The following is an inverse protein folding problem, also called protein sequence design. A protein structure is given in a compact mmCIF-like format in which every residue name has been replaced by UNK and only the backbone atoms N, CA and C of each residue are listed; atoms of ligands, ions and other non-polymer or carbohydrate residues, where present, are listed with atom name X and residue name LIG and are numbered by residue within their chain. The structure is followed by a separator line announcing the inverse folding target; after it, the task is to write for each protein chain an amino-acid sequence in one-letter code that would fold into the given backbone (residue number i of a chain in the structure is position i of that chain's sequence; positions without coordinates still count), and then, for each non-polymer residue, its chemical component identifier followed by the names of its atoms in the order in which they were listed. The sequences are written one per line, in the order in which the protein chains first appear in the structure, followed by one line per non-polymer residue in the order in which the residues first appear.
data_IF_042220500270
#
_entry.id   IF_042220500270
#
_cell.length_a   1.000
_cell.length_b   1.000
_cell.length_c   1.000
_cell.angle_alpha   90.00
_cell.angle_beta   90.00
_cell.angle_gamma   90.00
#
_symmetry.space_group_name_H-M   'P 1'
#
loop_
_entity.id
_entity.type
_entity.pdbx_description
1 polymer ?
#
# COMPACT_ATOMS: atom_id res chain seq x y z
N UNK A 1 69.99 21.42 44.05
CA UNK A 1 69.10 21.74 45.19
C UNK A 1 67.46 21.48 45.35
N UNK A 2 67.48 21.32 46.65
CA UNK A 2 66.05 20.47 46.54
C UNK A 2 65.04 21.94 46.71
N UNK A 3 63.97 21.79 45.82
CA UNK A 3 62.92 22.21 46.80
C UNK A 3 61.59 21.24 46.12
N UNK A 4 60.58 20.85 47.48
CA UNK A 4 59.33 20.31 47.43
C UNK A 4 58.70 21.69 47.42
N UNK A 5 57.14 21.14 46.78
CA UNK A 5 56.09 21.86 46.34
C UNK A 5 55.04 21.15 46.25
N UNK A 6 54.36 20.78 47.55
CA UNK A 6 52.93 20.18 47.69
C UNK A 6 52.05 21.24 47.24
N UNK A 7 50.42 20.46 47.09
CA UNK A 7 49.30 21.04 46.73
C UNK A 7 48.94 21.13 45.97
N UNK A 8 47.62 21.11 45.40
CA UNK A 8 46.54 20.34 45.97
C UNK A 8 45.44 19.78 45.27
N UNK A 9 44.38 18.54 45.17
CA UNK A 9 43.36 18.20 43.92
C UNK A 9 42.41 19.08 44.11
N UNK A 10 42.17 19.57 42.89
CA UNK A 10 41.09 20.20 42.96
C UNK A 10 40.08 19.07 42.75
N UNK A 11 39.04 18.96 43.66
CA UNK A 11 37.73 18.31 43.61
C UNK A 11 36.68 19.32 43.01
N UNK A 12 36.12 18.97 41.60
CA UNK A 12 35.31 19.65 41.11
C UNK A 12 33.96 19.33 41.80
N UNK A 13 33.09 19.83 42.55
CA UNK A 13 31.83 19.51 42.94
C UNK A 13 31.00 19.20 41.66
N UNK A 14 30.67 18.37 40.76
CA UNK A 14 29.22 18.89 39.63
C UNK A 14 28.11 18.23 41.08
N UNK A 15 27.31 19.70 41.32
CA UNK A 15 26.40 19.69 41.57
C UNK A 15 25.18 19.63 40.68
N UNK A 16 24.88 17.85 40.61
CA UNK A 16 23.82 17.26 40.22
C UNK A 16 22.47 17.88 40.33
N UNK A 17 22.18 18.61 39.65
CA UNK A 17 20.13 19.02 39.47
C UNK A 17 19.73 17.69 38.95
N UNK A 18 18.92 16.93 40.44
CA UNK A 18 18.04 16.01 39.98
C UNK A 18 16.98 16.74 40.03
N UNK A 19 16.23 16.68 38.86
CA UNK A 19 14.95 16.95 38.80
C UNK A 19 13.99 15.37 38.49
N UNK A 20 13.60 15.57 39.79
CA UNK A 20 12.07 14.53 39.97
C UNK A 20 11.15 14.33 38.22
N UNK A 21 11.02 13.89 38.01
CA UNK A 21 10.16 12.96 37.14
C UNK A 21 8.67 13.31 37.67
N UNK A 22 8.15 14.55 37.37
CA UNK A 22 6.55 14.33 37.66
C UNK A 22 5.80 13.09 37.35
N UNK A 23 4.95 12.76 37.95
CA UNK A 23 4.21 11.53 37.77
C UNK A 23 3.34 12.10 36.83
N UNK A 24 3.66 11.65 35.62
CA UNK A 24 2.99 11.25 34.14
C UNK A 24 1.67 11.15 34.49
N UNK A 25 0.58 11.48 34.65
CA UNK A 25 -1.16 10.81 34.55
C UNK A 25 -1.00 9.93 33.60
N UNK A 26 -1.57 8.06 34.24
CA UNK A 26 -1.59 7.33 33.07
C UNK A 26 -2.14 8.02 31.81
N UNK A 27 -1.64 8.53 30.69
CA UNK A 27 -2.76 8.11 29.63
C UNK A 27 -2.53 6.43 29.85
N UNK A 28 -3.76 6.17 30.15
CA UNK A 28 -4.58 5.23 29.84
C UNK A 28 -4.35 4.99 28.15
N UNK A 29 -3.46 4.55 27.31
CA UNK A 29 -3.39 3.91 26.23
C UNK A 29 -4.65 3.25 25.97
N UNK A 30 -5.70 3.76 25.87
CA UNK A 30 -6.62 3.10 25.08
C UNK A 30 -6.51 2.66 23.95
N UNK A 31 -5.99 1.62 23.65
CA UNK A 31 -5.75 1.08 22.27
C UNK A 31 -7.39 0.84 22.10
N UNK A 32 -7.99 1.21 21.25
CA UNK A 32 -9.36 1.27 20.53
C UNK A 32 -9.32 -1.07 20.15
N UNK A 33 -10.13 -1.22 21.00
CA UNK A 33 -10.38 -2.68 21.12
C UNK A 33 -10.21 -3.26 19.89
N UNK A 34 -9.84 -3.56 18.66
CA UNK A 34 -9.70 -4.46 17.36
C UNK A 34 -11.17 -5.08 17.87
N UNK A 35 -11.96 -4.55 17.38
CA UNK A 35 -13.37 -4.65 16.69
C UNK A 35 -13.30 -5.97 16.38
N UNK A 36 -13.76 -6.98 16.92
CA UNK A 36 -14.02 -8.35 16.35
C UNK A 36 -14.60 -8.41 15.35
N UNK A 37 -13.66 -8.94 14.15
CA UNK A 37 -14.27 -8.86 12.93
C UNK A 37 -14.06 -7.72 12.08
N UNK A 38 -13.22 -6.87 12.74
CA UNK A 38 -13.60 -5.10 11.98
C UNK A 38 -11.74 -4.82 11.50
N UNK A 39 -12.13 -3.20 11.36
CA UNK A 39 -10.95 -2.83 10.73
C UNK A 39 -9.78 -1.96 11.63
N UNK A 40 -8.90 -1.85 12.16
CA UNK A 40 -8.02 -0.73 12.46
C UNK A 40 -8.71 0.41 11.54
N UNK A 41 -8.83 1.22 12.00
CA UNK A 41 -8.92 2.52 11.36
C UNK A 41 -8.63 4.07 11.31
N UNK A 42 -8.01 4.68 11.02
CA UNK A 42 -7.56 5.76 11.36
C UNK A 42 -8.33 6.68 12.29
N UNK A 43 -8.64 7.93 13.45
CA UNK A 43 -9.33 8.57 13.66
C UNK A 43 -9.94 9.45 12.60
N UNK A 44 -9.60 9.78 11.24
CA UNK A 44 -10.37 10.24 10.32
C UNK A 44 -11.47 9.76 9.78
N UNK A 45 -11.14 8.43 9.85
CA UNK A 45 -11.99 7.59 9.09
C UNK A 45 -12.76 6.58 10.43
N UNK A 46 -12.73 6.82 11.27
CA UNK A 46 -13.54 6.30 12.56
C UNK A 46 -14.81 7.26 12.63
N UNK A 47 -14.23 8.54 12.53
CA UNK A 47 -15.72 10.17 12.77
C UNK A 47 -16.82 9.79 12.51
N UNK A 48 -17.50 11.22 12.12
CA UNK A 48 -18.66 11.51 10.90
C UNK A 48 -18.20 10.54 9.75
N UNK A 49 -19.11 9.36 9.37
CA UNK A 49 -19.02 8.57 8.08
C UNK A 49 -19.75 9.83 6.83
N UNK A 50 -18.67 10.56 5.82
CA UNK A 50 -19.13 10.99 5.12
C UNK A 50 -19.48 10.06 3.89
N UNK A 51 -20.44 10.08 3.53
CA UNK A 51 -20.94 9.12 2.93
C UNK A 51 -20.54 9.35 1.29
N UNK A 52 -20.06 8.57 0.49
CA UNK A 52 -19.49 7.86 -0.91
C UNK A 52 -20.93 7.71 -1.52
N UNK A 53 -20.25 7.45 -2.92
CA UNK A 53 -21.34 7.26 -4.04
C UNK A 53 -22.09 6.03 -3.57
N UNK A 54 -21.13 4.94 -3.47
CA UNK A 54 -22.03 3.74 -2.76
C UNK A 54 -22.81 3.48 -1.71
N UNK A 55 -22.83 3.87 -1.17
CA UNK A 55 -23.72 4.24 0.14
C UNK A 55 -25.01 3.47 0.51
N UNK A 56 -25.57 3.83 -0.74
CA UNK A 56 -26.78 3.21 -0.32
C UNK A 56 -27.09 1.93 -2.05
N UNK A 57 -25.87 1.82 -2.58
CA UNK A 57 -25.87 0.47 -3.87
C UNK A 57 -26.21 -0.42 -3.33
N UNK A 58 -27.06 -1.33 -4.16
CA UNK A 58 -27.44 -2.89 -3.94
C UNK A 58 -26.04 -3.74 -4.13
N UNK A 59 -25.19 -3.92 -5.42
CA UNK A 59 -24.27 -4.45 -5.14
C UNK A 59 -23.16 -4.11 -3.73
N UNK A 60 -23.38 -3.19 -3.51
CA UNK A 60 -22.58 -2.83 -2.44
C UNK A 60 -23.17 -3.75 -0.99
N UNK A 61 -24.19 -3.87 -0.89
CA UNK A 61 -25.10 -3.96 -0.09
C UNK A 61 -25.10 -6.00 0.12
N UNK A 62 -24.98 -6.08 -0.82
CA UNK A 62 -24.69 -7.79 -1.13
C UNK A 62 -23.44 -8.08 -1.20
N UNK A 63 -22.49 -7.71 -1.37
CA UNK A 63 -21.22 -7.60 -1.21
C UNK A 63 -20.62 -7.09 0.34
N UNK A 64 -21.42 -6.72 1.14
CA UNK A 64 -21.29 -6.95 2.77
C UNK A 64 -22.11 -7.76 3.14
N UNK A 65 -23.22 -8.48 2.47
CA UNK A 65 -23.74 -9.65 3.16
C UNK A 65 -23.19 -10.52 3.12
N UNK A 66 -21.93 -10.71 1.67
CA UNK A 66 -20.96 -12.30 1.74
C UNK A 66 -19.72 -11.65 2.47
N UNK A 67 -19.44 -10.40 2.89
CA UNK A 67 -17.83 -10.50 3.41
C UNK A 67 -18.30 -11.07 4.94
N UNK A 68 -20.32 -10.18 5.55
CA UNK A 68 -20.08 -10.81 7.32
C UNK A 68 -20.75 -12.15 6.81
N UNK A 69 -21.10 -13.12 5.81
CA UNK A 69 -21.49 -14.50 5.94
C UNK A 69 -20.24 -15.00 6.11
N UNK A 70 -19.23 -15.21 5.28
CA UNK A 70 -18.34 -15.85 4.76
C UNK A 70 -17.00 -15.76 5.82
N UNK A 71 -16.78 -14.46 6.11
CA UNK A 71 -15.24 -14.36 6.86
C UNK A 71 -15.68 -13.53 8.21
N UNK A 72 -17.04 -12.96 8.28
CA UNK A 72 -16.99 -12.86 9.67
C UNK A 72 -16.79 -11.34 9.76
N UNK A 73 -17.43 -10.16 8.91
CA UNK A 73 -17.22 -9.02 9.32
C UNK A 73 -17.91 -8.46 10.10
N UNK A 74 -17.54 -7.48 10.96
CA UNK A 74 -18.60 -6.92 11.36
C UNK A 74 -19.53 -5.85 10.31
N UNK A 75 -20.47 -6.11 10.83
CA UNK A 75 -21.87 -5.35 9.14
C UNK A 75 -21.65 -4.16 9.13
N UNK A 76 -21.59 -3.13 10.47
CA UNK A 76 -21.82 -2.04 9.89
C UNK A 76 -20.97 -1.35 10.10
N UNK A 77 -19.68 -1.58 10.70
CA UNK A 77 -18.16 -0.94 10.20
C UNK A 77 -17.86 -1.25 8.93
N UNK A 78 -17.96 -2.58 8.18
CA UNK A 78 -17.83 -2.44 6.86
C UNK A 78 -19.03 -1.88 5.75
N UNK A 79 -19.99 -1.67 6.46
CA UNK A 79 -20.79 -0.58 5.74
C UNK A 79 -20.81 0.42 5.77
N UNK A 80 -19.97 1.29 6.95
CA UNK A 80 -19.61 2.58 7.15
C UNK A 80 -18.52 2.48 6.37
N UNK A 81 -17.23 2.09 6.24
CA UNK A 81 -16.16 1.83 5.25
C UNK A 81 -16.36 2.13 4.09
N UNK A 82 -17.09 1.04 3.33
CA UNK A 82 -17.49 0.80 2.12
C UNK A 82 -18.15 2.53 1.48
N UNK A 83 -19.36 2.43 2.56
CA UNK A 83 -19.67 4.04 2.43
C UNK A 83 -19.10 4.91 1.93
N UNK A 84 -17.83 5.46 2.16
CA UNK A 84 -16.62 6.30 2.21
C UNK A 84 -16.13 6.19 0.64
N UNK A 85 -16.60 5.28 -0.33
CA UNK A 85 -15.84 4.81 -1.31
C UNK A 85 -16.22 5.89 -2.71
N UNK A 86 -15.70 6.51 -2.95
CA UNK A 86 -15.93 7.08 -4.35
C UNK A 86 -15.93 6.53 -5.82
N UNK A 87 -17.10 6.75 -7.07
CA UNK A 87 -17.27 5.86 -8.03
C UNK A 87 -16.24 7.41 -8.73
N UNK A 88 -15.06 6.12 -9.42
CA UNK A 88 -14.03 7.01 -9.88
C UNK A 88 -14.07 6.90 -11.43
N UNK A 89 -14.66 8.01 -12.27
CA UNK A 89 -14.86 7.47 -13.98
C UNK A 89 -13.84 7.54 -14.66
N UNK A 90 -12.69 7.94 -13.93
CA UNK A 90 -11.52 7.99 -14.87
C UNK A 90 -11.00 6.85 -14.80
N UNK A 91 -10.96 5.54 -14.05
CA UNK A 91 -11.31 4.28 -13.71
C UNK A 91 -11.88 3.58 -15.01
N UNK A 92 -12.92 3.92 -14.40
CA UNK A 92 -14.12 3.07 -15.97
C UNK A 92 -13.25 3.19 -17.43
N UNK A 93 -12.88 4.43 -17.51
CA UNK A 93 -12.71 5.11 -18.60
C UNK A 93 -11.68 4.43 -19.36
N UNK A 94 -9.79 4.28 -18.01
CA UNK A 94 -9.44 3.55 -18.24
C UNK A 94 -9.02 2.38 -18.79
N UNK A 95 -10.33 1.38 -18.09
CA UNK A 95 -10.76 0.10 -18.55
C UNK A 95 -10.95 -0.07 -19.40
N UNK A 96 -12.04 0.82 -19.82
CA UNK A 96 -12.27 0.85 -21.52
C UNK A 96 -11.51 0.82 -22.94
N UNK A 97 -10.55 2.10 -22.50
CA UNK A 97 -9.82 2.14 -23.40
C UNK A 97 -8.88 0.86 -23.30
N UNK A 98 -8.62 0.02 -22.50
CA UNK A 98 -7.76 -0.35 -22.59
C UNK A 98 -8.43 -2.61 -22.53
N UNK A 99 -9.54 -2.45 -22.94
CA UNK A 99 -10.46 -3.75 -23.46
C UNK A 99 -9.68 -3.81 -24.41
N UNK A 100 -9.96 -5.37 -24.47
CA UNK A 100 -9.39 -6.02 -25.83
C UNK A 100 -9.87 -5.45 -27.07
N UNK A 101 -9.06 -5.57 -28.39
CA UNK A 101 -8.92 -5.05 -29.62
C UNK A 101 -8.35 -6.34 -30.24
N UNK A 102 -9.14 -5.96 -31.58
CA UNK A 102 -9.03 -7.13 -32.57
C UNK A 102 -7.88 -6.73 -33.96
N UNK A 103 -7.63 -5.85 -33.68
CA UNK A 103 -6.93 -4.80 -34.47
C UNK A 103 -5.37 -5.62 -34.99
N UNK A 104 -5.29 -6.09 -36.46
CA UNK A 104 -3.81 -6.77 -36.34
C UNK A 104 -2.83 -5.60 -36.42
N UNK A 105 -1.99 -5.48 -36.53
CA UNK A 105 -0.53 -4.58 -36.36
C UNK A 105 -0.67 -3.96 -37.48
N UNK A 106 -0.37 -2.60 -37.54
CA UNK A 106 -0.33 -1.62 -38.56
C UNK A 106 1.02 -1.77 -39.36
N UNK A 107 1.72 -3.23 -39.53
CA UNK A 107 3.16 -3.00 -39.61
C UNK A 107 4.18 -2.57 -39.24
N UNK A 108 5.44 -2.39 -39.52
CA UNK A 108 6.75 -1.94 -38.89
C UNK A 108 6.87 -0.34 -38.55
N UNK A 109 6.27 -0.13 -37.67
CA UNK A 109 6.04 1.48 -37.52
C UNK A 109 6.98 2.10 -36.31
N UNK A 110 8.17 0.90 -36.20
CA UNK A 110 8.68 1.78 -34.85
C UNK A 110 8.26 1.19 -33.15
N UNK A 111 6.91 0.20 -33.00
CA UNK A 111 6.22 0.25 -31.75
C UNK A 111 7.32 0.29 -30.76
N UNK A 112 8.05 -1.30 -31.05
CA UNK A 112 8.79 -0.99 -30.27
C UNK A 112 9.97 -0.10 -29.72
N UNK A 113 10.70 0.58 -30.15
CA UNK A 113 11.79 1.12 -30.32
C UNK A 113 11.15 2.41 -29.53
N UNK A 114 9.69 2.89 -29.54
CA UNK A 114 9.02 4.24 -28.79
C UNK A 114 8.55 3.56 -27.06
N UNK A 115 8.35 2.07 -27.12
CA UNK A 115 8.05 1.57 -26.26
C UNK A 115 9.02 1.50 -25.21
N UNK A 116 10.60 0.62 -25.78
CA UNK A 116 11.83 0.70 -25.19
C UNK A 116 12.24 2.01 -24.60
N UNK A 117 12.09 3.00 -25.22
CA UNK A 117 12.30 4.38 -24.99
C UNK A 117 11.63 4.84 -23.71
N UNK A 118 10.59 4.53 -23.20
CA UNK A 118 9.73 4.86 -22.01
C UNK A 118 10.70 4.36 -20.98
N UNK A 119 11.35 3.18 -20.82
CA UNK A 119 11.83 2.47 -19.52
C UNK A 119 13.45 2.33 -19.86
N UNK A 120 14.22 2.36 -21.00
CA UNK A 120 15.63 1.73 -21.08
C UNK A 120 15.99 3.36 -21.03
N UNK A 121 15.95 4.23 -20.59
CA UNK A 121 16.82 6.02 -20.42
C UNK A 121 18.22 5.82 -19.66
N UNK A 122 18.79 6.44 -19.79
CA UNK A 122 20.27 6.86 -18.80
C UNK A 122 19.57 6.78 -17.69
N UNK A 123 18.63 7.79 -17.60
CA UNK A 123 17.89 7.94 -16.22
C UNK A 123 17.55 6.83 -15.07
N UNK A 124 16.69 6.49 -15.74
CA UNK A 124 16.26 5.14 -15.88
C UNK A 124 17.31 4.03 -15.01
N UNK A 125 18.37 3.40 -16.12
CA UNK A 125 19.24 2.77 -15.78
C UNK A 125 20.59 3.26 -14.86
N UNK A 126 20.32 4.20 -13.78
CA UNK A 126 21.49 4.73 -13.25
C UNK A 126 20.63 4.67 -11.82
N UNK A 127 19.08 5.15 -11.82
CA UNK A 127 18.60 5.05 -10.41
C UNK A 127 18.22 3.16 -10.63
N UNK A 128 18.11 2.51 -11.34
CA UNK A 128 18.12 0.70 -11.04
C UNK A 128 19.20 0.57 -10.68
N UNK A 129 20.28 1.07 -10.84
CA UNK A 129 21.87 0.69 -10.02
C UNK A 129 21.66 0.72 -8.87
N UNK A 130 21.49 2.09 -8.40
CA UNK A 130 21.40 2.68 -7.17
C UNK A 130 20.60 1.94 -6.41
N UNK A 131 19.41 1.10 -6.76
CA UNK A 131 18.19 0.29 -6.11
C UNK A 131 18.85 -0.89 -6.28
N UNK A 132 19.36 -1.18 -6.89
CA UNK A 132 20.45 -2.82 -6.95
C UNK A 132 21.50 -1.81 -5.58
N UNK A 133 21.75 -1.38 -5.65
CA UNK A 133 22.76 -1.33 -5.01
C UNK A 133 22.50 -1.21 -3.38
N UNK A 134 21.40 -0.59 -3.25
CA UNK A 134 20.95 -0.54 -2.04
C UNK A 134 20.50 -1.34 -1.32
N UNK A 135 19.67 -2.34 -2.59
CA UNK A 135 18.89 -3.97 -1.94
C UNK A 135 19.77 -4.83 -2.34
N UNK A 136 21.20 -5.01 -2.38
CA UNK A 136 21.73 -6.03 -3.21
C UNK A 136 21.62 -7.30 -1.98
N UNK A 137 21.44 -6.97 -0.66
CA UNK A 137 21.70 -8.27 0.03
C UNK A 137 19.89 -8.82 -0.11
N UNK A 138 18.98 -8.33 -0.29
CA UNK A 138 18.17 -9.18 -0.23
C UNK A 138 17.76 -9.68 -2.14
N UNK A 139 18.27 -8.47 -2.70
CA UNK A 139 18.00 -9.61 -4.44
C UNK A 139 18.70 -11.10 -3.90
N UNK A 140 20.49 -10.78 -3.65
CA UNK A 140 21.08 -12.02 -3.65
C UNK A 140 20.16 -13.55 -2.81
N UNK A 141 19.83 -12.76 -1.64
CA UNK A 141 19.08 -13.45 -0.54
C UNK A 141 18.16 -14.07 -2.12
N UNK A 142 16.92 -12.88 -2.53
CA UNK A 142 15.90 -14.03 -3.47
C UNK A 142 16.13 -14.72 -4.21
N UNK A 143 17.56 -14.57 -5.04
CA UNK A 143 17.97 -15.38 -6.08
C UNK A 143 18.90 -16.51 -5.78
N UNK A 144 18.81 -16.59 -4.49
CA UNK A 144 19.03 -18.15 -3.63
C UNK A 144 18.00 -18.75 -3.42
N UNK A 145 17.47 -18.17 -2.87
CA UNK A 145 15.68 -19.10 -2.26
C UNK A 145 14.95 -19.28 -3.71
N UNK A 146 14.64 -18.14 -4.21
CA UNK A 146 13.82 -18.79 -5.42
C UNK A 146 14.34 -18.44 -7.11
N UNK A 147 15.82 -18.99 -7.07
CA UNK A 147 16.19 -18.71 -8.44
C UNK A 147 16.19 -17.49 -8.91
N UNK A 148 15.78 -16.91 -8.83
CA UNK A 148 15.37 -15.48 -9.88
C UNK A 148 16.13 -14.65 -9.87
N UNK A 149 16.74 -14.45 -11.11
CA UNK A 149 18.21 -13.31 -11.45
C UNK A 149 17.88 -11.78 -11.14
N UNK A 150 18.38 -11.47 -9.62
CA UNK A 150 18.28 -9.65 -9.64
C UNK A 150 18.20 -8.64 -10.39
N UNK A 151 18.91 -9.12 -12.31
CA UNK A 151 17.90 -8.22 -12.89
C UNK A 151 17.00 -8.32 -13.17
N UNK A 152 16.08 -9.78 -13.30
CA UNK A 152 14.37 -9.49 -13.46
C UNK A 152 13.91 -9.02 -12.34
N UNK A 153 13.90 -9.20 -11.36
CA UNK A 153 13.34 -8.17 -10.04
C UNK A 153 13.79 -7.08 -10.36
N UNK A 154 14.82 -5.83 -10.66
CA UNK A 154 15.12 -5.11 -10.60
C UNK A 154 14.56 -4.46 -11.65
N UNK A 155 14.50 -5.28 -13.03
CA UNK A 155 13.51 -4.78 -14.25
C UNK A 155 12.29 -4.55 -14.02
N UNK A 156 11.58 -5.56 -13.08
CA UNK A 156 10.31 -5.57 -12.87
C UNK A 156 9.89 -4.50 -12.42
N UNK A 157 10.49 -4.48 -10.84
CA UNK A 157 10.10 -3.60 -10.08
C UNK A 157 10.59 -2.09 -10.84
N UNK A 158 10.89 -1.85 -11.34
CA UNK A 158 11.49 -0.69 -12.47
C UNK A 158 10.97 -0.30 -13.13
N UNK A 159 9.98 -1.21 -14.32
CA UNK A 159 9.07 -1.06 -15.36
C UNK A 159 7.85 -0.51 -14.11
N UNK A 160 7.12 -1.06 -13.26
CA UNK A 160 5.95 -0.92 -12.28
C UNK A 160 6.15 -0.02 -12.00
N UNK A 161 6.73 0.39 -11.11
CA UNK A 161 6.99 1.80 -10.04
C UNK A 161 8.06 2.87 -10.39
N UNK A 162 8.96 2.62 -10.85
CA UNK A 162 10.37 3.25 -11.29
C UNK A 162 11.25 3.37 -10.21
N UNK A 163 10.81 2.00 -9.12
CA UNK A 163 11.57 1.80 -7.59
C UNK A 163 11.17 2.63 -6.80
N UNK A 164 9.64 2.83 -6.94
CA UNK A 164 8.71 2.88 -5.88
C UNK A 164 8.61 4.78 -6.27
N UNK A 165 9.26 5.60 -6.81
CA UNK A 165 9.06 6.86 -7.17
C UNK A 165 7.56 6.79 -7.91
N UNK A 166 6.76 5.82 -8.61
CA UNK A 166 5.43 6.25 -9.15
C UNK A 166 4.43 4.45 -8.16
N UNK A 167 4.04 5.05 -7.65
CA UNK A 167 3.26 3.77 -6.76
C UNK A 167 1.57 3.72 -7.14
N UNK A 168 1.37 4.96 -7.40
CA UNK A 168 -0.40 4.94 -8.15
C UNK A 168 -0.45 6.19 -6.50
N UNK A 169 -1.81 6.68 -6.61
CA UNK A 169 -2.25 7.40 -6.30
C UNK A 169 -3.98 7.57 -5.95
N UNK A 170 -4.17 6.15 -6.15
CA UNK A 170 -5.69 6.13 -6.26
C UNK A 170 -5.69 5.38 -4.71
N UNK A 171 -6.69 6.00 -4.44
CA UNK A 171 -7.19 5.05 -2.87
C UNK A 171 -7.86 3.71 -3.41
N UNK A 172 -6.63 2.14 -3.02
CA UNK A 172 -6.92 1.05 -3.41
C UNK A 172 -8.51 0.74 -3.65
N UNK A 173 -9.40 0.70 -2.02
CA UNK A 173 -10.42 0.55 -2.04
C UNK A 173 -11.11 1.75 -3.13
N UNK A 174 -11.41 2.48 -3.72
CA UNK A 174 -12.09 3.04 -4.85
C UNK A 174 -12.23 2.62 -5.93
N UNK A 175 -11.05 2.37 -6.10
CA UNK A 175 -10.82 1.71 -7.66
C UNK A 175 -11.28 0.51 -7.40
N UNK A 176 -11.16 -0.50 -6.40
CA UNK A 176 -11.87 -1.71 -6.68
C UNK A 176 -13.26 -1.45 -6.05
N UNK A 177 -13.99 -0.88 -5.35
CA UNK A 177 -15.21 -0.69 -5.01
C UNK A 177 -15.82 -0.67 -6.57
N UNK A 178 -15.27 0.98 -7.09
CA UNK A 178 -15.58 1.38 -8.64
C UNK A 178 -15.86 0.08 -9.55
N UNK A 179 -14.55 -0.36 -9.99
CA UNK A 179 -14.77 -1.53 -10.69
C UNK A 179 -15.97 -3.03 -10.44
N UNK A 180 -15.79 -3.01 -9.17
CA UNK A 180 -17.09 -4.44 -8.90
C UNK A 180 -18.44 -3.50 -9.13
N UNK A 181 -18.63 -2.78 -8.75
CA UNK A 181 -20.42 -2.02 -8.29
C UNK A 181 -20.69 -1.41 -9.57
N UNK A 182 -19.95 -0.67 -10.32
CA UNK A 182 -19.94 0.14 -11.55
C UNK A 182 -19.64 -0.17 -12.71
N UNK A 183 -19.03 -1.90 -12.59
CA UNK A 183 -18.17 -2.13 -14.12
C UNK A 183 -18.34 -3.39 -14.70
N UNK A 184 -20.05 -3.96 -15.05
CA UNK A 184 -20.45 -5.00 -15.27
C UNK A 184 -19.51 -6.06 -15.85
N UNK A 185 -18.80 -5.65 -17.23
CA UNK A 185 -18.35 -6.44 -17.63
C UNK A 185 -16.81 -7.33 -17.31
N UNK A 186 -16.22 -6.87 -15.55
CA UNK A 186 -15.47 -7.65 -15.09
C UNK A 186 -16.02 -7.38 -13.65
N UNK A 187 -16.92 -6.69 -13.21
CA UNK A 187 -17.36 -6.90 -11.80
C UNK A 187 -17.16 -8.08 -11.27
N UNK A 188 -17.36 -8.97 -11.34
CA UNK A 188 -17.11 -10.60 -10.51
C UNK A 188 -15.82 -10.51 -10.22
N UNK A 189 -14.74 -10.33 -10.88
CA UNK A 189 -12.91 -10.41 -10.87
C UNK A 189 -13.02 -9.47 -9.97
N UNK A 190 -13.40 -8.06 -9.89
CA UNK A 190 -12.81 -6.84 -9.17
C UNK A 190 -13.13 -6.88 -7.94
N UNK A 191 -15.03 -7.99 -7.53
CA UNK A 191 -15.55 -8.09 -6.57
C UNK A 191 -14.43 -9.05 -5.87
N UNK A 192 -13.70 -10.14 -6.30
CA UNK A 192 -12.73 -10.69 -5.58
C UNK A 192 -11.44 -10.30 -5.50
N UNK A 193 -11.17 -9.23 -6.09
CA UNK A 193 -9.89 -8.52 -5.37
C UNK A 193 -10.25 -7.65 -4.69
N UNK A 194 -11.42 -7.14 -4.49
CA UNK A 194 -11.90 -6.02 -3.27
C UNK A 194 -12.23 -7.13 -2.10
N UNK A 195 -12.59 -8.65 -2.04
CA UNK A 195 -13.25 -9.30 -1.14
C UNK A 195 -11.56 -9.77 -0.18
N UNK A 196 -10.79 -10.10 -1.55
CA UNK A 196 -8.97 -9.68 -1.11
C UNK A 196 -8.60 -8.98 -0.45
N UNK A 197 -8.59 -8.17 -0.82
CA UNK A 197 -8.11 -6.74 -0.29
C UNK A 197 -8.32 -6.47 0.95
N UNK A 198 -9.87 -6.24 1.44
CA UNK A 198 -10.69 -6.15 2.78
C UNK A 198 -9.88 -7.18 3.82
N UNK A 199 -9.89 -8.79 3.36
CA UNK A 199 -9.40 -9.22 4.37
C UNK A 199 -7.67 -8.84 4.21
N UNK A 200 -7.04 -9.16 3.71
CA UNK A 200 -5.24 -8.47 4.03
C UNK A 200 -5.78 -7.07 4.71
N UNK A 201 -5.92 -6.01 3.90
CA UNK A 201 -5.93 -4.95 5.26
C UNK A 201 -6.14 -5.38 6.20
N UNK A 202 -7.28 -6.13 7.04
CA UNK A 202 -8.13 -6.98 8.25
C UNK A 202 -6.48 -7.61 8.90
N UNK A 203 -6.15 -8.55 8.15
CA UNK A 203 -5.24 -9.19 8.83
C UNK A 203 -3.39 -8.63 8.55
N UNK A 204 -3.42 -7.45 8.10
CA UNK A 204 -2.12 -7.03 8.26
C UNK A 204 -2.53 -5.14 9.12
N UNK A 205 -3.79 -5.44 9.73
CA UNK A 205 -4.02 -3.93 11.01
C UNK A 205 -4.17 -2.76 10.23
N UNK A 206 -3.90 -2.74 8.64
CA UNK A 206 -4.16 -1.75 7.67
C UNK A 206 -5.58 -1.06 8.08
N UNK A 207 -5.59 -0.02 7.63
CA UNK A 207 -6.69 1.32 7.35
C UNK A 207 -7.07 0.63 5.46
N UNK A 208 -8.15 0.33 5.71
CA UNK A 208 -8.67 0.22 3.99
C UNK A 208 -8.60 1.59 2.94
N UNK A 209 -9.05 2.35 3.62
CA UNK A 209 -8.91 4.16 3.68
C UNK A 209 -7.71 4.79 2.94
N UNK A 210 -6.39 4.24 4.01
CA UNK A 210 -5.52 4.62 3.40
C UNK A 210 -4.56 3.95 2.58
N UNK A 211 -4.50 3.03 2.50
CA UNK A 211 -4.11 2.57 1.13
C UNK A 211 -3.78 3.05 -0.42
N UNK A 212 -2.81 3.36 -1.07
CA UNK A 212 -2.93 3.74 -2.23
C UNK A 212 -2.32 2.93 -3.47
N UNK A 213 -2.80 2.89 -4.74
CA UNK A 213 -2.16 2.06 -5.85
C UNK A 213 -2.56 2.82 -7.37
N UNK A 214 -2.79 1.88 -8.32
CA UNK A 214 -3.11 1.73 -9.44
C UNK A 214 -4.51 2.32 -9.90
N UNK A 215 -4.34 2.56 -11.12
CA UNK A 215 -6.33 2.57 -11.12
C UNK A 215 -7.21 1.43 -11.21
N UNK A 216 -6.15 0.15 -11.45
CA UNK A 216 -7.34 -1.16 -11.07
C UNK A 216 -6.61 -1.71 -9.60
N UNK A 217 -6.46 -1.09 -8.37
CA UNK A 217 -5.54 -1.62 -7.61
C UNK A 217 -4.55 -2.21 -7.36
N UNK A 218 -3.69 -2.07 -8.05
CA UNK A 218 -2.48 -2.54 -7.89
C UNK A 218 -1.59 -1.81 -7.28
N UNK A 219 -0.73 -2.71 -5.80
CA UNK A 219 -0.38 -2.03 -4.94
C UNK A 219 1.69 -2.75 -4.75
N UNK A 220 2.01 -0.95 -4.07
CA UNK A 220 3.02 -1.25 -3.71
C UNK A 220 4.66 -1.45 -5.49
N UNK A 221 5.76 -1.45 -4.83
CA UNK A 221 6.48 -1.69 -5.37
C UNK A 221 6.47 -2.70 -6.66
N UNK A 222 6.23 -4.06 -6.72
CA UNK A 222 5.91 -4.46 -7.94
C UNK A 222 4.53 -4.62 -8.48
N UNK A 223 3.14 -3.83 -7.88
CA UNK A 223 2.14 -3.72 -8.64
C UNK A 223 1.16 -5.06 -8.67
N UNK A 224 1.18 -5.49 -7.07
CA UNK A 224 0.79 -6.77 -6.74
C UNK A 224 -1.18 -6.41 -6.82
N UNK A 225 -2.19 -7.37 -7.52
CA UNK A 225 -3.17 -7.34 -7.27
C UNK A 225 -3.25 -8.11 -5.65
N UNK A 226 -4.20 -7.75 -5.25
CA UNK A 226 -4.35 -8.27 -4.18
C UNK A 226 -4.67 -10.03 -3.78
N UNK A 227 -5.08 -10.27 -4.62
CA UNK A 227 -5.13 -12.03 -5.19
C UNK A 227 -3.64 -12.63 -5.36
N UNK A 228 -2.59 -11.48 -5.89
CA UNK A 228 -1.20 -11.53 -6.09
C UNK A 228 -0.68 -11.68 -4.64
N UNK A 229 -0.99 -11.13 -4.25
CA UNK A 229 -0.83 -10.69 -2.64
C UNK A 229 -1.00 -11.62 -1.73
N UNK A 230 -2.04 -12.59 -1.85
CA UNK A 230 -2.35 -13.37 -1.21
C UNK A 230 -2.05 -14.67 -1.47
N UNK A 231 -1.31 -14.99 -2.59
CA UNK A 231 -0.88 -15.84 -2.98
C UNK A 231 0.54 -16.47 -3.19
N UNK A 232 1.32 -14.88 -3.27
CA UNK A 232 2.44 -14.92 -3.42
C UNK A 232 3.77 -13.91 -2.59
N UNK A 233 3.06 -13.26 -2.04
CA UNK A 233 3.49 -12.39 -1.31
C UNK A 233 4.22 -12.91 0.25
#
# INVERSE_FOLDING_TARGET
MRYLTALLPIVVLLSACSSKPKPSNDVTETTPPVAKGGFLLEPSHSGQVQLGDFAYDPAMNRFVDKMVSEHGFDRQQLHDVLAQTKRLDYVLNLMDRQAPTTRPPSGPNGAWLRYRGKFITPDNVQNGVVFWNQYQNALQRAQQVYGVPPEIIVGIIGVETRWGRVMGKTRIIDALATLSFAYPRRAEYFSGELETFLLMAREEGDDPLSLKGSFAGAMGYGQFMPSSFKSYA
#
